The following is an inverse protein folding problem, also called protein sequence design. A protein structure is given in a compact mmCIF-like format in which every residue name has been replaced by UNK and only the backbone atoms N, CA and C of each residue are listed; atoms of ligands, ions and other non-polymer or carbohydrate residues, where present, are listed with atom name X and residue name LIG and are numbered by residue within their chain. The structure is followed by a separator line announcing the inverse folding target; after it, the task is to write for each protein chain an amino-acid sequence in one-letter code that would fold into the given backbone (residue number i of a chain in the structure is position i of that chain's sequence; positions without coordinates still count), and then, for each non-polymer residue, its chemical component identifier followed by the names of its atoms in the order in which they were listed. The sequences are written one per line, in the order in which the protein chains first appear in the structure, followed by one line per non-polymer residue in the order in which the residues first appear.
data_IF_884802487953
#
_entry.id   IF_884802487953
#
_cell.length_a   1.000
_cell.length_b   1.000
_cell.length_c   1.000
_cell.angle_alpha   90.00
_cell.angle_beta   90.00
_cell.angle_gamma   90.00
#
_symmetry.space_group_name_H-M   'P 1'
#
loop_
_entity.id
_entity.type
_entity.pdbx_description
1 polymer ?
#
# COMPACT_ATOMS: atom_id res chain seq x y z
N UNK A 1 24.41 -4.60 -29.84
CA UNK A 1 23.66 -5.06 -28.33
C UNK A 1 22.19 -5.62 -28.45
N UNK A 2 22.16 -6.90 -28.10
CA UNK A 2 20.44 -6.86 -28.33
C UNK A 2 19.54 -6.52 -27.48
N UNK A 3 18.21 -5.68 -27.49
CA UNK A 3 17.39 -4.80 -26.55
C UNK A 3 16.78 -6.15 -26.35
N UNK A 4 17.39 -6.48 -24.86
CA UNK A 4 16.50 -7.23 -23.95
C UNK A 4 15.14 -6.77 -23.26
N UNK A 5 14.50 -6.88 -23.72
CA UNK A 5 12.75 -6.66 -22.81
C UNK A 5 12.76 -7.16 -21.52
N UNK A 6 12.83 -6.37 -20.75
CA UNK A 6 13.14 -6.64 -19.26
C UNK A 6 11.71 -6.92 -18.85
N UNK A 7 11.11 -8.08 -18.15
CA UNK A 7 9.77 -8.13 -16.84
C UNK A 7 10.07 -7.26 -16.20
N UNK A 8 9.22 -6.21 -15.78
CA UNK A 8 9.07 -5.09 -14.51
C UNK A 8 7.93 -5.39 -14.16
N UNK A 9 7.74 -5.23 -12.52
CA UNK A 9 6.89 -4.91 -12.14
C UNK A 9 7.04 -3.30 -11.75
N UNK A 10 5.57 -2.82 -11.61
CA UNK A 10 5.50 -1.62 -11.29
C UNK A 10 4.46 -1.14 -10.39
N UNK A 11 4.82 -0.31 -9.03
CA UNK A 11 3.91 -0.35 -7.87
C UNK A 11 4.33 1.37 -7.85
N UNK A 12 2.36 2.15 -7.86
CA UNK A 12 2.11 3.05 -8.10
C UNK A 12 1.47 3.65 -6.65
N UNK A 13 2.74 4.26 -5.69
CA UNK A 13 2.52 4.58 -3.85
C UNK A 13 1.47 6.03 -4.13
N UNK A 14 1.51 6.61 -5.19
CA UNK A 14 0.39 7.92 -5.17
C UNK A 14 -0.82 7.40 -5.73
N UNK A 15 -1.25 6.27 -5.92
CA UNK A 15 -2.51 5.59 -6.56
C UNK A 15 -2.76 5.26 -5.02
N UNK A 16 -2.31 4.13 -4.10
CA UNK A 16 -1.99 3.65 -2.78
C UNK A 16 -2.56 4.72 -1.65
N UNK A 17 -2.00 6.16 -1.97
CA UNK A 17 -2.01 7.03 -1.05
C UNK A 17 -3.64 7.90 -1.71
N UNK A 18 -4.23 7.92 -2.42
CA UNK A 18 -5.16 8.20 -2.76
C UNK A 18 -6.00 7.31 -2.55
N UNK A 19 -6.11 6.07 -2.31
CA UNK A 19 -7.13 5.13 -2.03
C UNK A 19 -6.82 5.01 -0.67
N UNK A 20 -6.18 4.82 0.41
CA UNK A 20 -6.12 5.48 1.64
C UNK A 20 -6.72 6.92 1.89
N UNK A 21 -6.70 7.40 1.65
CA UNK A 21 -7.66 9.10 2.04
C UNK A 21 -8.67 9.32 1.52
N UNK A 22 -9.15 8.49 0.41
CA UNK A 22 -10.54 8.33 -0.23
C UNK A 22 -11.01 7.41 1.12
N UNK A 23 -10.76 6.48 1.16
CA UNK A 23 -11.73 5.37 2.14
C UNK A 23 -11.13 6.21 3.71
N UNK A 24 -10.59 6.70 4.26
CA UNK A 24 -10.18 7.45 5.06
C UNK A 24 -11.74 8.35 5.46
N UNK A 25 -12.04 9.12 4.78
CA UNK A 25 -12.74 10.69 4.39
C UNK A 25 -13.84 9.54 3.95
N UNK A 26 -14.33 8.35 4.28
CA UNK A 26 -16.06 7.60 4.29
C UNK A 26 -15.78 7.14 5.88
N UNK A 27 -15.36 6.71 6.33
CA UNK A 27 -15.35 7.05 8.17
C UNK A 27 -15.38 7.87 8.84
N UNK A 28 -15.43 7.43 10.02
CA UNK A 28 -15.56 8.50 11.37
C UNK A 28 -14.54 9.06 11.66
N UNK A 29 -13.71 10.11 11.85
CA UNK A 29 -12.34 10.24 12.17
C UNK A 29 -12.03 9.35 13.23
N UNK A 30 -12.81 9.06 13.95
CA UNK A 30 -12.05 8.40 15.30
C UNK A 30 -11.91 6.74 14.87
N UNK A 31 -12.46 6.37 14.13
CA UNK A 31 -12.14 4.78 13.70
C UNK A 31 -10.60 4.76 13.04
N UNK A 32 -10.41 3.70 14.28
CA UNK A 32 -8.73 3.15 13.65
C UNK A 32 -9.01 2.46 12.45
N UNK A 33 -7.72 2.75 11.77
CA UNK A 33 -7.89 2.28 9.47
C UNK A 33 -6.34 1.69 9.93
N UNK A 34 -6.68 -0.03 9.84
CA UNK A 34 -5.58 -0.69 9.43
C UNK A 34 -5.13 -1.72 8.26
N UNK A 35 -3.80 -0.74 7.67
CA UNK A 35 -3.30 -2.04 6.66
C UNK A 35 -3.39 -3.32 6.63
N UNK A 36 -3.68 -3.88 5.69
CA UNK A 36 -4.04 -5.49 5.85
C UNK A 36 -2.71 -6.05 4.59
N UNK A 37 -1.32 -6.28 5.06
CA UNK A 37 -0.51 -6.06 3.83
C UNK A 37 -0.27 -7.71 3.47
N UNK A 38 -0.96 -8.85 4.06
CA UNK A 38 -0.85 -10.19 3.91
C UNK A 38 -0.04 -10.33 2.55
N UNK A 39 0.40 -11.73 2.10
CA UNK A 39 0.58 -12.10 1.07
C UNK A 39 1.34 -11.63 0.27
N UNK A 40 2.44 -10.51 0.84
CA UNK A 40 3.41 -9.86 0.61
C UNK A 40 3.02 -9.17 -0.16
N UNK A 41 1.95 -8.51 0.77
CA UNK A 41 1.53 -6.95 0.00
C UNK A 41 0.38 -7.32 -1.28
N UNK A 42 -0.10 -8.42 -1.10
CA UNK A 42 -0.58 -9.06 -2.25
C UNK A 42 -0.09 -9.20 -3.58
N UNK A 43 1.10 -9.46 -3.34
CA UNK A 43 2.03 -10.18 -5.32
C UNK A 43 2.93 -8.62 -5.16
N UNK A 44 2.67 -7.54 -4.59
CA UNK A 44 3.37 -6.38 -4.79
C UNK A 44 4.43 -6.33 -4.19
N UNK A 45 5.29 -5.36 -2.81
CA UNK A 45 6.43 -5.07 -2.11
C UNK A 45 5.60 -5.27 -0.68
N UNK A 46 5.50 -6.22 0.24
CA UNK A 46 5.15 -5.89 1.45
C UNK A 46 5.61 -4.33 2.24
N UNK A 47 6.62 -4.60 2.29
CA UNK A 47 7.75 -3.58 3.24
C UNK A 47 7.53 -1.99 2.59
N UNK A 48 7.47 -1.93 0.86
CA UNK A 48 6.98 -1.00 0.32
C UNK A 48 6.19 -0.23 0.51
N UNK A 49 4.43 -0.97 0.38
CA UNK A 49 3.37 -1.41 0.76
C UNK A 49 2.87 -0.15 1.97
N UNK A 50 4.04 -1.22 2.93
CA UNK A 50 3.18 -1.19 4.85
C UNK A 50 4.42 0.52 4.85
N UNK A 51 5.70 0.52 4.40
CA UNK A 51 6.41 2.11 4.60
C UNK A 51 5.24 2.97 4.33
N UNK A 52 4.82 3.10 3.16
CA UNK A 52 3.90 3.83 2.87
C UNK A 52 2.68 4.26 3.44
N UNK A 53 2.08 3.39 4.33
CA UNK A 53 0.87 3.52 4.78
C UNK A 53 1.39 3.85 6.25
N UNK A 54 2.66 3.70 7.16
CA UNK A 54 2.75 4.15 8.45
C UNK A 54 3.18 5.72 7.82
N UNK A 55 3.91 6.33 6.80
CA UNK A 55 3.83 7.38 6.65
C UNK A 55 2.75 8.23 6.23
N UNK A 56 1.65 7.87 6.20
CA UNK A 56 0.10 8.19 5.71
C UNK A 56 -0.36 8.23 7.49
N UNK A 57 0.11 7.66 8.43
CA UNK A 57 -0.32 7.58 9.63
C UNK A 57 -1.11 6.73 10.12
N UNK A 58 -1.73 5.21 8.91
CA UNK A 58 -2.30 4.37 9.90
C UNK A 58 -2.25 3.89 10.98
N UNK A 59 -3.06 3.65 11.11
CA UNK A 59 -3.12 3.21 13.15
C UNK A 59 -2.56 1.65 13.31
N UNK A 60 -2.56 0.79 12.49
CA UNK A 60 -2.22 -0.32 12.29
C UNK A 60 -1.60 -1.12 11.03
N UNK A 61 -1.01 -2.36 11.02
CA UNK A 61 -0.87 -2.75 10.20
C UNK A 61 -0.98 -4.70 10.51
N UNK A 62 -1.73 -5.25 9.48
CA UNK A 62 -1.98 -6.80 9.82
C UNK A 62 -1.55 -7.42 8.44
N UNK A 63 -1.14 -8.72 9.01
CA UNK A 63 -0.36 -9.92 8.43
C UNK A 63 -0.87 -11.22 8.96
N UNK A 64 -0.83 -12.14 7.76
CA UNK A 64 -1.20 -13.83 7.61
C UNK A 64 0.36 -14.40 8.02
#
# INVERSE_FOLDING_TARGET
MPDTHQTVLEINLGALEHNYRFLRSKIDPSTKFMGVVKASGYGSDPLVIARKLVALEVDALAVA
#
